data_IF_388563475181
#
_entry.id   IF_388563475181
#
_cell.length_a   1.000
_cell.length_b   1.000
_cell.length_c   1.000
_cell.angle_alpha   90.00
_cell.angle_beta   90.00
_cell.angle_gamma   90.00
#
_symmetry.space_group_name_H-M   'P 1'
#
loop_
_entity.id
_entity.type
_entity.pdbx_description
1 polymer ?
#
# COMPACT_ATOMS: atom_id res chain seq x y z
N UNK A 1 -20.20 -4.36 -0.38
CA UNK A 1 -19.58 -3.39 -0.34
C UNK A 1 -19.03 -2.62 0.76
N UNK A 2 -18.34 -1.92 0.86
CA UNK A 2 -16.99 -1.72 2.13
C UNK A 2 -16.41 -1.24 1.32
N UNK A 3 -15.10 0.05 2.54
CA UNK A 3 -13.86 0.04 2.16
C UNK A 3 -12.75 -1.28 1.64
N UNK A 4 -12.76 -1.45 0.60
CA UNK A 4 -11.20 -1.89 0.19
C UNK A 4 -10.14 -1.46 -0.15
N UNK A 5 -8.88 -1.53 0.15
CA UNK A 5 -7.91 -0.59 -0.32
C UNK A 5 -6.71 -1.98 -1.18
N UNK A 6 -6.01 -1.17 -1.37
CA UNK A 6 -5.08 -1.84 -2.60
C UNK A 6 -3.18 -1.06 -2.33
N UNK A 7 -2.37 -1.69 -2.18
CA UNK A 7 -0.91 -1.27 -2.62
C UNK A 7 -0.47 -2.38 -3.71
N UNK A 8 -0.20 -1.90 -4.61
CA UNK A 8 0.66 -2.26 -5.34
C UNK A 8 2.08 -2.10 -5.98
N UNK A 9 2.58 -2.83 -6.17
CA UNK A 9 4.27 -2.60 -6.65
C UNK A 9 4.33 -2.92 -7.93
N UNK A 10 5.22 -2.33 -9.16
CA UNK A 10 5.25 -2.67 -10.48
C UNK A 10 6.66 -2.17 -10.37
N UNK A 11 7.33 -3.21 -11.55
CA UNK A 11 8.31 -2.67 -12.16
C UNK A 11 8.61 -3.00 -13.53
N UNK A 12 9.28 -1.76 -14.50
CA UNK A 12 9.53 -2.20 -15.84
C UNK A 12 10.64 -3.14 -16.03
N UNK A 13 10.98 -4.05 -17.09
CA UNK A 13 12.11 -4.51 -17.07
C UNK A 13 12.18 -4.07 -18.18
N UNK A 14 13.94 -3.25 -18.42
CA UNK A 14 14.29 -2.79 -20.15
C UNK A 14 14.47 -3.55 -20.80
N UNK A 15 15.18 -3.56 -21.67
CA UNK A 15 15.53 -4.74 -23.18
C UNK A 15 16.78 -5.39 -22.62
N UNK A 16 17.24 -5.04 -21.00
CA UNK A 16 18.38 -5.82 -20.88
C UNK A 16 18.46 -6.56 -19.56
N UNK A 17 17.24 -6.20 -19.26
CA UNK A 17 17.01 -7.40 -18.63
C UNK A 17 15.55 -8.71 -18.86
N UNK A 18 15.84 -9.81 -19.36
CA UNK A 18 14.91 -10.75 -19.54
C UNK A 18 14.86 -11.93 -18.31
N UNK A 19 13.40 -11.59 -18.25
CA UNK A 19 12.64 -12.49 -16.52
C UNK A 19 12.35 -13.51 -17.46
N UNK A 20 12.82 -15.13 -16.64
CA UNK A 20 12.08 -16.27 -17.61
C UNK A 20 11.20 -16.41 -16.32
N UNK A 21 9.66 -16.89 -16.02
CA UNK A 21 9.23 -17.83 -15.27
C UNK A 21 9.04 -18.89 -15.88
N UNK A 22 9.15 -20.31 -14.99
CA UNK A 22 9.12 -21.48 -15.01
C UNK A 22 7.81 -21.80 -15.22
N UNK A 23 7.51 -22.58 -16.21
CA UNK A 23 6.20 -22.94 -16.75
C UNK A 23 5.05 -21.75 -17.43
N UNK A 24 5.79 -20.74 -17.97
CA UNK A 24 5.13 -19.73 -18.42
C UNK A 24 6.04 -19.47 -20.56
N UNK A 25 5.46 -20.48 -20.83
CA UNK A 25 5.94 -20.69 -22.24
C UNK A 25 4.83 -19.05 -22.58
N UNK A 26 5.81 -18.50 -23.34
CA UNK A 26 5.05 -16.78 -23.72
C UNK A 26 5.22 -16.74 -25.26
N UNK A 27 5.60 -18.13 -25.85
CA UNK A 27 5.67 -18.34 -27.75
C UNK A 27 6.88 -16.84 -28.17
N UNK A 28 7.94 -16.75 -27.38
CA UNK A 28 9.03 -15.58 -28.07
C UNK A 28 8.75 -14.32 -27.96
N UNK A 29 7.43 -13.95 -26.64
CA UNK A 29 7.12 -13.03 -26.21
C UNK A 29 8.06 -12.65 -24.90
N UNK A 30 8.38 -11.65 -25.01
CA UNK A 30 9.32 -11.24 -23.38
C UNK A 30 8.41 -10.55 -22.50
N UNK A 31 8.71 -10.85 -21.50
CA UNK A 31 8.23 -10.15 -20.16
C UNK A 31 8.56 -8.81 -19.81
N UNK A 32 7.80 -7.30 -20.09
CA UNK A 32 8.19 -6.24 -20.12
C UNK A 32 7.98 -5.75 -18.51
N UNK A 33 7.04 -6.52 -17.62
CA UNK A 33 6.47 -5.82 -16.49
C UNK A 33 6.41 -7.06 -15.74
N UNK A 34 6.62 -6.75 -14.23
CA UNK A 34 6.46 -7.17 -13.06
C UNK A 34 5.17 -6.76 -12.18
N UNK A 35 4.11 -7.06 -11.72
CA UNK A 35 3.21 -6.39 -10.66
C UNK A 35 2.88 -6.95 -9.88
N UNK A 36 2.87 -6.74 -8.62
CA UNK A 36 2.74 -7.32 -7.03
C UNK A 36 1.38 -7.13 -6.45
N UNK A 37 1.00 -7.60 -5.90
CA UNK A 37 0.17 -7.54 -4.51
C UNK A 37 0.38 -7.28 -3.28
N UNK A 38 1.12 -5.43 -3.24
CA UNK A 38 1.76 -5.24 -2.14
C UNK A 38 1.56 -5.41 -0.81
N UNK A 39 0.21 -5.53 -0.61
CA UNK A 39 -0.81 -5.19 0.44
C UNK A 39 -2.54 -5.18 -0.03
N UNK A 40 -2.93 -5.42 1.09
CA UNK A 40 -4.70 -5.28 0.56
C UNK A 40 -5.06 -5.19 2.81
N UNK A 41 -5.94 -4.05 2.77
CA UNK A 41 -6.43 -3.83 4.12
C UNK A 41 -8.32 -3.99 3.47
N UNK A 42 -9.16 -4.03 4.66
CA UNK A 42 -10.61 -4.18 4.45
C UNK A 42 -10.29 -3.06 5.64
N UNK A 43 -11.14 -1.88 5.76
CA UNK A 43 -12.55 -1.14 6.45
C UNK A 43 -11.39 -0.63 7.49
N UNK A 44 -9.35 -0.16 6.82
CA UNK A 44 -8.51 0.11 8.01
C UNK A 44 -8.87 1.36 7.92
N UNK A 45 -9.56 2.08 7.97
CA UNK A 45 -10.10 3.80 8.09
C UNK A 45 -9.40 4.95 8.54
N UNK A 46 -8.58 4.30 9.28
CA UNK A 46 -7.43 5.46 9.53
C UNK A 46 -6.43 5.37 9.18
N UNK A 47 -6.05 4.51 8.49
CA UNK A 47 -5.22 4.35 7.42
C UNK A 47 -5.15 5.07 5.98
N UNK A 48 -6.95 4.47 5.71
CA UNK A 48 -6.92 5.28 4.50
C UNK A 48 -7.25 6.56 4.51
N UNK A 49 -7.46 6.86 5.58
CA UNK A 49 -6.92 8.62 5.99
C UNK A 49 -5.81 9.09 5.81
N UNK A 50 -5.39 8.49 5.77
CA UNK A 50 -3.77 9.23 5.84
C UNK A 50 -3.32 9.12 4.40
N UNK A 51 -3.79 7.89 3.71
CA UNK A 51 -3.35 8.30 2.05
C UNK A 51 -4.21 9.10 1.49
N UNK A 52 -5.70 9.48 1.47
CA UNK A 52 -6.45 10.86 1.54
C UNK A 52 -5.97 11.81 1.76
N UNK A 53 -4.69 12.06 3.03
CA UNK A 53 -4.10 13.02 3.52
C UNK A 53 -3.35 13.37 2.62
N UNK A 54 -2.01 12.50 2.60
CA UNK A 54 -1.14 12.31 2.30
C UNK A 54 -0.59 12.36 1.04
N UNK A 55 -1.17 11.42 0.32
CA UNK A 55 -1.23 10.79 -1.02
C UNK A 55 -1.90 11.31 -1.79
N UNK A 56 -3.26 11.46 -1.85
CA UNK A 56 -4.30 11.90 -2.63
C UNK A 56 -4.60 13.17 -2.54
N UNK A 57 -3.79 13.97 -1.83
CA UNK A 57 -4.01 15.19 -1.93
C UNK A 57 -5.23 15.83 -1.03
N UNK A 58 -6.17 15.28 -0.41
CA UNK A 58 -7.69 15.42 0.42
C UNK A 58 -8.94 15.26 -0.32
N UNK A 59 -8.00 14.25 -1.83
CA UNK A 59 -9.32 13.72 -2.67
C UNK A 59 -9.29 12.39 -2.59
N UNK A 60 -10.63 12.09 -2.28
CA UNK A 60 -10.88 10.78 -1.99
C UNK A 60 -12.23 10.25 -3.16
N UNK A 61 -11.40 10.04 -4.27
CA UNK A 61 -12.16 9.56 -5.59
C UNK A 61 -11.96 7.83 -5.87
N UNK A 62 -11.55 6.70 -5.50
CA UNK A 62 -11.21 6.10 -5.57
C UNK A 62 -10.49 5.38 -7.13
N UNK A 63 -9.71 6.43 -7.44
CA UNK A 63 -8.58 6.74 -8.04
C UNK A 63 -6.90 5.87 -7.73
N UNK A 64 -6.78 5.37 -8.87
CA UNK A 64 -5.30 5.29 -8.30
C UNK A 64 -4.46 6.23 -8.34
N UNK A 65 -3.40 6.50 -7.11
CA UNK A 65 -2.83 7.46 -6.84
C UNK A 65 -1.54 6.30 -6.68
N UNK A 66 0.13 7.84 -7.12
CA UNK A 66 1.57 6.97 -6.79
C UNK A 66 1.62 7.38 -5.30
N UNK A 67 2.31 6.30 -4.78
CA UNK A 67 3.42 6.44 -3.68
C UNK A 67 4.99 6.33 -3.74
N UNK A 68 5.32 7.44 -3.28
CA UNK A 68 6.67 7.82 -3.07
C UNK A 68 6.94 6.77 -1.77
N UNK A 69 8.22 6.17 -2.08
CA UNK A 69 8.97 4.90 -1.12
C UNK A 69 8.85 5.55 -0.01
N UNK A 70 9.04 6.72 0.53
CA UNK A 70 9.49 7.53 1.35
C UNK A 70 8.16 7.87 2.29
N UNK A 71 6.72 8.14 1.51
CA UNK A 71 5.73 7.63 2.35
C UNK A 71 5.20 6.51 3.02
N UNK A 72 5.87 5.41 2.23
CA UNK A 72 5.39 4.25 2.89
C UNK A 72 6.39 3.79 4.07
N UNK A 73 7.56 4.36 4.37
CA UNK A 73 8.05 4.67 5.28
C UNK A 73 7.74 6.03 6.41
N UNK A 74 7.17 6.93 6.38
CA UNK A 74 6.72 7.62 7.18
C UNK A 74 5.19 6.98 7.70
N UNK A 75 4.65 6.44 7.28
CA UNK A 75 3.36 5.61 7.31
C UNK A 75 3.95 4.39 8.09
N UNK A 76 4.77 4.11 8.00
CA UNK A 76 5.17 2.36 8.57
C UNK A 76 5.99 3.15 9.91
N UNK A 77 6.46 3.92 9.93
CA UNK A 77 7.36 4.58 11.74
C UNK A 77 5.62 5.11 12.41
N UNK A 78 5.08 6.07 11.56
CA UNK A 78 4.01 6.67 12.12
C UNK A 78 3.06 5.23 13.37
N UNK A 79 2.70 4.02 12.48
CA UNK A 79 2.05 3.60 12.72
C UNK A 79 2.59 2.37 13.55
N UNK A 80 4.08 2.46 13.81
CA UNK A 80 5.10 1.54 14.88
C UNK A 80 5.07 2.34 16.20
N UNK A 81 5.12 4.08 15.74
CA UNK A 81 5.21 4.53 17.45
C UNK A 81 3.74 4.53 17.52
N UNK A 82 3.03 4.46 17.36
CA UNK A 82 1.22 4.62 17.95
C UNK A 82 1.02 3.40 18.61
N UNK A 83 1.62 2.20 18.13
CA UNK A 83 1.97 1.05 18.23
C UNK A 83 2.21 0.90 19.67
N UNK A 84 3.58 1.39 19.72
CA UNK A 84 4.11 1.27 21.20
C UNK A 84 3.64 2.47 22.06
N UNK A 85 3.69 3.33 21.72
CA UNK A 85 2.81 4.08 23.00
C UNK A 85 1.32 4.10 23.44
N UNK A 86 0.14 3.16 21.90
CA UNK A 86 -0.69 3.16 22.32
C UNK A 86 -1.68 4.45 22.37
N UNK A 87 -1.29 5.07 21.66
CA UNK A 87 -1.66 6.70 21.35
C UNK A 87 -2.57 6.59 20.12
N UNK A 88 -3.58 7.16 19.87
CA UNK A 88 -3.91 7.06 18.46
C UNK A 88 -4.57 8.08 17.80
N UNK A 89 -3.87 9.71 18.74
CA UNK A 89 -4.11 11.19 18.49
C UNK A 89 -3.52 11.26 16.75
N UNK A 90 -2.51 10.95 16.70
CA UNK A 90 -1.90 10.98 15.53
C UNK A 90 -2.33 10.24 13.96
N UNK A 91 -3.35 9.53 14.12
CA UNK A 91 -3.74 8.67 13.45
C UNK A 91 -5.18 8.33 13.90
N UNK A 92 -6.29 9.21 13.84
CA UNK A 92 -7.34 9.32 14.38
C UNK A 92 -8.24 7.84 12.91
N UNK A 93 -9.23 7.40 14.23
CA UNK A 93 -10.26 7.20 12.91
C UNK A 93 -10.97 7.58 11.72
N UNK A 94 -11.25 7.56 10.21
CA UNK A 94 -11.84 8.50 9.23
C UNK A 94 -13.51 7.79 9.05
N UNK A 95 -14.43 8.88 9.30
CA UNK A 95 -15.80 8.55 8.93
C UNK A 95 -16.15 8.20 7.53
N UNK A 96 -16.64 7.53 6.93
CA UNK A 96 -17.06 7.26 5.82
C UNK A 96 -18.30 6.19 5.96
N UNK A 97 -19.82 6.52 4.64
CA UNK A 97 -20.59 5.38 4.60
C UNK A 97 -20.27 4.11 5.05
N UNK A 98 -18.79 3.54 4.05
CA UNK A 98 -18.69 2.40 4.47
C UNK A 98 -17.54 1.52 4.60
N UNK A 99 -16.35 2.40 5.91
CA UNK A 99 -15.72 2.60 6.26
C UNK A 99 -15.38 1.92 7.57
N UNK A 100 -16.65 1.34 8.12
CA UNK A 100 -16.86 0.44 9.03
C UNK A 100 -16.55 1.51 10.38
N UNK A 101 -16.17 0.73 11.40
CA UNK A 101 -16.32 1.23 13.04
C UNK A 101 -15.31 2.86 12.98
N UNK A 102 -15.60 3.57 13.53
CA UNK A 102 -14.63 4.95 14.07
C UNK A 102 -14.10 4.20 15.47
N UNK A 103 -14.49 3.39 16.06
CA UNK A 103 -13.61 3.41 17.67
C UNK A 103 -12.22 2.98 17.52
N UNK A 104 -11.50 2.94 18.38
CA UNK A 104 -10.46 2.54 18.48
C UNK A 104 -10.38 1.17 18.94
N UNK A 105 -10.65 0.12 18.62
CA UNK A 105 -10.49 -1.05 18.94
C UNK A 105 -9.76 -1.96 18.50
N UNK A 106 -9.87 -3.14 18.75
CA UNK A 106 -9.00 -4.63 18.66
C UNK A 106 -8.51 -4.81 17.04
N UNK A 107 -9.55 -4.53 16.10
CA UNK A 107 -9.51 -4.24 14.46
C UNK A 107 -8.59 -2.49 14.31
N UNK A 108 -8.63 -1.94 14.88
CA UNK A 108 -7.90 -0.53 14.86
C UNK A 108 -6.14 -1.12 14.84
N UNK A 109 -5.95 -1.36 16.02
CA UNK A 109 -4.51 -1.80 16.49
C UNK A 109 -4.25 -2.77 15.53
N UNK A 110 -4.88 -4.42 15.06
CA UNK A 110 -4.85 -5.11 13.89
C UNK A 110 -4.27 -4.20 12.41
N UNK A 111 -5.20 -3.30 12.48
CA UNK A 111 -4.83 -2.61 11.17
C UNK A 111 -3.70 -2.07 11.11
N UNK A 112 -3.07 -1.72 11.91
CA UNK A 112 -1.54 -0.44 12.56
C UNK A 112 -0.51 -1.52 12.43
N UNK A 113 -0.54 -2.89 12.44
CA UNK A 113 -0.12 -4.47 12.86
C UNK A 113 -0.09 -4.63 11.32
N UNK A 114 -1.16 -5.22 10.75
CA UNK A 114 -0.72 -4.86 9.37
C UNK A 114 -0.09 -3.98 8.46
N UNK A 115 -0.21 -3.00 9.06
CA UNK A 115 0.33 -1.57 8.00
C UNK A 115 1.85 -1.67 8.08
N UNK A 116 2.20 -1.84 9.19
CA UNK A 116 3.56 -1.92 9.54
C UNK A 116 4.52 -3.24 8.78
N UNK A 117 3.49 -4.35 8.59
CA UNK A 117 3.74 -5.42 7.75
C UNK A 117 4.18 -5.44 6.23
N UNK A 118 2.64 -4.79 5.86
CA UNK A 118 2.63 -4.37 4.36
C UNK A 118 4.16 -3.21 3.93
N UNK A 119 4.34 -2.11 4.93
CA UNK A 119 5.06 -0.76 4.34
C UNK A 119 6.48 -1.63 3.92
N UNK A 120 6.99 -2.30 5.50
CA UNK A 120 8.03 -3.17 5.58
C UNK A 120 8.19 -4.46 4.02
N UNK A 121 7.25 -4.57 4.05
CA UNK A 121 7.58 -5.82 2.72
C UNK A 121 7.07 -5.34 1.26
N UNK A 122 6.63 -4.01 1.36
CA UNK A 122 6.94 -3.03 0.14
C UNK A 122 8.52 -2.54 -0.14
N UNK A 123 8.70 -1.95 0.87
CA UNK A 123 9.97 -1.33 1.16
C UNK A 123 11.26 -2.23 1.51
N UNK A 124 10.95 -3.83 0.81
CA UNK A 124 12.12 -4.84 0.75
C UNK A 124 12.17 -5.20 -0.70
N UNK A 125 11.55 -4.43 -1.63
CA UNK A 125 11.78 -4.54 -3.20
C UNK A 125 12.71 -3.05 -3.57
N UNK A 126 14.10 -3.71 -3.58
CA UNK A 126 15.21 -2.73 -3.52
C UNK A 126 14.92 -2.18 -5.44
N UNK A 127 14.83 -0.96 -5.31
CA UNK A 127 15.50 -0.81 -6.92
C UNK A 127 16.97 -0.91 -7.12
N UNK A 128 17.34 -1.54 -8.50
CA UNK A 128 19.03 -1.89 -8.87
C UNK A 128 18.61 -1.37 -10.21
N UNK A 129 19.85 -1.23 -11.20
CA UNK A 129 20.16 -0.94 -12.55
C UNK A 129 19.11 -1.43 -13.33
N UNK A 130 18.41 -0.54 -14.00
CA UNK A 130 17.27 -1.43 -14.71
C UNK A 130 16.18 -1.66 -14.11
N UNK A 131 15.83 -1.36 -12.48
CA UNK A 131 14.53 -2.31 -12.02
C UNK A 131 14.64 -1.28 -11.05
N UNK A 132 13.19 -0.71 -11.36
CA UNK A 132 12.82 0.24 -10.64
C UNK A 132 11.09 -0.25 -10.20
N UNK A 133 11.32 -0.15 -8.75
CA UNK A 133 9.78 -0.41 -8.09
C UNK A 133 9.00 1.30 -7.75
N UNK A 134 7.66 0.92 -8.79
CA UNK A 134 6.79 2.04 -8.19
C UNK A 134 5.80 1.44 -7.87
N UNK A 135 4.74 2.18 -6.65
CA UNK A 135 4.03 1.88 -5.41
C UNK A 135 2.95 2.79 -5.83
N UNK A 136 1.50 1.98 -5.99
CA UNK A 136 0.34 2.64 -6.06
C UNK A 136 -0.72 1.99 -5.32
N UNK A 137 -1.20 3.44 -4.44
CA UNK A 137 -2.85 3.15 -3.72
C UNK A 137 -4.28 2.79 -4.48
N UNK A 138 -4.88 2.35 -4.17
CA UNK A 138 -6.20 2.57 -4.64
C UNK A 138 -7.05 1.90 -3.40
N UNK A 139 -8.12 2.36 -3.10
CA UNK A 139 -9.40 2.31 -2.19
C UNK A 139 -10.95 2.07 -3.44
N UNK A 140 -11.26 1.64 -2.94
CA UNK A 140 -12.98 0.91 -3.68
C UNK A 140 -14.24 0.77 -2.39
N UNK A 141 -14.69 1.76 -2.90
CA UNK A 141 -16.15 1.77 -1.98
C UNK A 141 -17.33 2.25 -2.45
#
# INVERSE_FOLDING_TARGET
MGLDMYLTATAHLGDEHGVEIEGLDAGGLEIRGIKYDAGYWRKANAVHGWFVNHVQRGVDDCKPYMVERSDLEKLRDLCAYILKDRNPADLPPTAGFFFGSQEVDDYYWEDLELTVEICNRALSLKNSEGLFWHFEYQSSW
#
